data_IF_031298786419
#
_entry.id   IF_031298786419
#
_cell.length_a   1.000
_cell.length_b   1.000
_cell.length_c   1.000
_cell.angle_alpha   90.00
_cell.angle_beta   90.00
_cell.angle_gamma   90.00
#
_symmetry.space_group_name_H-M   'P 1'
#
loop_
_entity.id
_entity.type
_entity.pdbx_description
1 polymer ?
#
# COMPACT_ATOMS: atom_id res chain seq x y z
N UNK A 1 -24.60 3.07 12.51
CA UNK A 1 -23.58 2.14 12.98
C UNK A 1 -22.34 1.49 12.20
N UNK A 2 -21.52 1.36 11.67
CA UNK A 2 -20.47 1.20 10.78
C UNK A 2 -19.13 1.34 11.25
N UNK A 3 -18.76 2.51 11.96
CA UNK A 3 -17.26 2.71 12.53
C UNK A 3 -16.84 2.23 13.61
N UNK A 4 -17.29 1.34 14.62
CA UNK A 4 -17.42 0.55 15.05
C UNK A 4 -16.46 -0.67 14.71
N UNK A 5 -16.68 -1.22 13.16
CA UNK A 5 -16.02 -2.60 12.75
C UNK A 5 -14.39 -1.62 12.36
N UNK A 6 -13.92 -0.99 12.31
CA UNK A 6 -13.41 -0.69 11.93
C UNK A 6 -12.18 -0.96 12.79
N UNK A 7 -10.99 -1.76 12.31
CA UNK A 7 -9.61 -1.80 12.97
C UNK A 7 -8.74 -0.41 13.08
N UNK A 8 -8.35 -0.15 14.37
CA UNK A 8 -7.39 1.17 14.40
C UNK A 8 -5.92 1.07 12.93
N UNK A 9 -5.67 1.90 12.58
CA UNK A 9 -4.84 2.30 11.67
C UNK A 9 -3.44 1.70 12.00
N UNK A 10 -2.67 1.34 13.50
CA UNK A 10 -2.06 0.47 13.33
C UNK A 10 -2.34 -0.95 13.43
N UNK A 11 -3.25 -1.44 13.34
CA UNK A 11 -3.34 -3.49 12.74
C UNK A 11 -3.12 -3.02 11.54
N UNK A 12 -3.40 -2.17 10.47
CA UNK A 12 -3.16 -2.07 8.80
C UNK A 12 -1.98 -1.82 9.07
N UNK A 13 -1.13 -1.08 9.73
CA UNK A 13 0.42 -0.84 9.82
C UNK A 13 1.05 -1.97 9.87
N UNK A 14 0.73 -2.71 10.81
CA UNK A 14 1.91 -3.52 11.51
C UNK A 14 1.62 -4.79 10.38
N UNK A 15 0.33 -5.04 9.73
CA UNK A 15 0.42 -5.81 8.46
C UNK A 15 1.68 -5.62 7.58
N UNK A 16 1.23 -4.46 7.10
CA UNK A 16 2.17 -3.82 6.46
C UNK A 16 3.94 -4.08 6.53
N UNK A 17 4.17 -3.86 7.52
CA UNK A 17 5.25 -3.97 8.04
C UNK A 17 5.75 -5.67 7.92
N UNK A 18 4.98 -6.65 8.89
CA UNK A 18 5.43 -8.06 8.92
C UNK A 18 5.38 -8.74 7.32
N UNK A 19 4.13 -8.34 6.39
CA UNK A 19 4.56 -8.99 5.53
C UNK A 19 4.93 -8.37 4.12
N UNK A 20 5.34 -7.19 3.80
CA UNK A 20 5.90 -6.17 2.70
C UNK A 20 7.66 -5.58 3.16
N UNK A 21 7.90 -5.90 4.67
CA UNK A 21 9.28 -5.10 4.92
C UNK A 21 10.43 -6.10 3.98
N UNK A 22 11.36 -5.22 3.15
CA UNK A 22 12.20 -5.89 2.67
C UNK A 22 11.51 -6.09 1.49
N UNK A 23 10.67 -6.64 0.47
CA UNK A 23 9.94 -7.02 -0.29
C UNK A 23 10.23 -5.84 -1.37
N UNK A 24 10.07 -5.77 -2.91
CA UNK A 24 9.90 -5.10 -3.93
C UNK A 24 9.15 -5.67 -4.79
N UNK A 25 8.31 -4.85 -5.76
CA UNK A 25 7.13 -4.95 -6.81
C UNK A 25 7.37 -3.73 -7.31
N UNK A 26 6.49 -4.39 -8.76
CA UNK A 26 6.41 -3.52 -10.07
C UNK A 26 5.32 -2.82 -9.81
N UNK A 27 4.68 -2.08 -10.17
CA UNK A 27 3.47 -1.26 -9.58
C UNK A 27 1.85 -1.58 -10.76
N UNK A 28 1.22 -1.33 -11.01
CA UNK A 28 0.60 -1.47 -11.61
C UNK A 28 0.43 -0.26 -13.20
N UNK A 29 1.42 0.65 -12.52
CA UNK A 29 1.85 2.25 -13.25
C UNK A 29 2.93 1.63 -13.84
N UNK A 30 3.80 0.28 -13.62
CA UNK A 30 5.39 0.24 -14.41
C UNK A 30 6.67 0.51 -13.46
N UNK A 31 5.64 1.36 -12.44
CA UNK A 31 6.93 1.63 -11.61
C UNK A 31 7.49 0.72 -10.22
N UNK A 32 8.94 1.12 -9.62
CA UNK A 32 9.10 -0.05 -8.83
C UNK A 32 8.85 0.56 -7.20
N UNK A 33 8.72 -0.34 -6.33
CA UNK A 33 8.44 0.09 -4.92
C UNK A 33 9.54 -1.15 -4.56
N UNK A 34 10.16 -0.35 -3.14
CA UNK A 34 10.45 -1.02 -2.04
C UNK A 34 9.50 -0.60 -0.51
N UNK A 35 9.43 -2.02 0.15
CA UNK A 35 8.67 -1.58 1.30
C UNK A 35 10.14 -1.97 2.30
N UNK A 36 9.76 -1.22 3.27
CA UNK A 36 10.80 -0.95 4.78
C UNK A 36 11.68 -0.83 4.11
N UNK A 37 12.36 -0.16 3.38
CA UNK A 37 13.47 0.58 3.18
C UNK A 37 13.93 1.89 3.13
N UNK A 38 14.91 3.11 2.96
CA UNK A 38 14.86 4.19 3.05
C UNK A 38 14.64 4.91 1.22
N UNK A 39 14.43 3.41 0.51
CA UNK A 39 13.60 4.18 -1.01
C UNK A 39 12.72 3.64 -1.25
N UNK A 40 12.02 3.64 -0.07
CA UNK A 40 10.39 3.51 -0.47
C UNK A 40 9.34 5.12 -1.31
N UNK A 41 8.48 4.40 -2.52
CA UNK A 41 7.71 4.95 -3.01
C UNK A 41 6.48 5.17 -2.50
N UNK A 42 5.71 6.36 -2.39
CA UNK A 42 4.38 5.93 -2.09
C UNK A 42 3.39 5.31 -2.64
N UNK A 43 2.49 4.81 -2.54
CA UNK A 43 1.77 4.23 -3.17
C UNK A 43 0.07 4.56 -3.19
N UNK A 44 -0.72 4.67 -3.92
CA UNK A 44 -2.05 4.66 -4.12
C UNK A 44 -2.97 3.09 -4.37
N UNK A 45 -3.72 2.93 -3.34
CA UNK A 45 -4.63 1.89 -3.26
C UNK A 45 -6.05 2.21 -4.13
N UNK A 46 -6.34 2.02 -5.47
CA UNK A 46 -7.23 2.22 -5.77
C UNK A 46 -8.50 1.17 -5.73
N UNK A 47 -9.41 1.26 -4.78
CA UNK A 47 -10.76 0.26 -4.74
C UNK A 47 -11.32 0.06 -5.62
N UNK A 48 -11.82 -0.87 -6.02
CA UNK A 48 -12.56 -1.81 -7.40
C UNK A 48 -13.20 -3.22 -6.98
N UNK A 49 -13.52 -3.64 -8.23
CA UNK A 49 -13.98 -5.26 -8.20
C UNK A 49 -12.44 -6.17 -8.38
N UNK A 50 -11.21 -5.45 -8.45
CA UNK A 50 -10.21 -5.67 -8.42
C UNK A 50 -9.08 -4.35 -7.82
N UNK A 51 -8.49 -4.62 -6.63
CA UNK A 51 -7.48 -3.54 -6.26
C UNK A 51 -7.11 -2.98 -7.50
N UNK A 52 -6.46 -1.97 -7.73
CA UNK A 52 -4.54 -1.36 -8.41
C UNK A 52 -3.76 -0.94 -7.43
N UNK A 53 -2.88 -1.03 -7.48
CA UNK A 53 -1.94 -0.13 -6.66
C UNK A 53 -0.86 0.07 -7.71
N UNK A 54 -0.58 1.71 -7.61
CA UNK A 54 -0.14 2.41 -8.43
C UNK A 54 0.62 3.51 -7.45
N UNK A 55 1.99 4.47 -8.27
CA UNK A 55 2.61 4.94 -7.48
C UNK A 55 1.79 6.30 -7.29
N UNK A 56 1.63 7.09 -6.03
CA UNK A 56 1.26 8.34 -5.93
C UNK A 56 1.43 9.36 -6.88
N UNK A 57 2.35 9.47 -7.60
CA UNK A 57 2.48 10.43 -8.68
C UNK A 57 2.01 10.02 -10.22
N UNK A 58 1.09 8.79 -10.10
CA UNK A 58 0.68 8.25 -11.10
C UNK A 58 -0.72 8.45 -11.15
N UNK A 59 -1.00 8.66 -9.49
CA UNK A 59 -2.87 8.63 -9.23
C UNK A 59 -2.91 9.93 -9.23
N UNK A 60 -2.61 11.46 -9.81
CA UNK A 60 -2.73 12.30 -10.31
C UNK A 60 -3.26 13.25 -11.48
#
# INVERSE_FOLDING_TARGET
EEKSRYDEPEALRDILKRVLSGRKFMLDCGHHVSFGTNLGNDITVINGKEPKIICSLCGH
#
